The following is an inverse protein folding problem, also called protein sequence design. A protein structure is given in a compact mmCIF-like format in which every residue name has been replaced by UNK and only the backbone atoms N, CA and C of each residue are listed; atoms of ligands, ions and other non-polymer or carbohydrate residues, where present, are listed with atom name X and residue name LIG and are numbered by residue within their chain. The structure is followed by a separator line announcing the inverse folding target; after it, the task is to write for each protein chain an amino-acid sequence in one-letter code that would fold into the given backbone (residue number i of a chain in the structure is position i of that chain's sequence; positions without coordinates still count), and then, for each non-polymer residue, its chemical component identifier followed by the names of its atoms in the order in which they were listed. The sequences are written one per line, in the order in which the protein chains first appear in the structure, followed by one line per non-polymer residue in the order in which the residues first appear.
data_IF_080759931132
#
_entry.id   IF_080759931132
#
_cell.length_a   1.000
_cell.length_b   1.000
_cell.length_c   1.000
_cell.angle_alpha   90.00
_cell.angle_beta   90.00
_cell.angle_gamma   90.00
#
_symmetry.space_group_name_H-M   'P 1'
#
loop_
_entity.id
_entity.type
_entity.pdbx_description
1 polymer ?
#
# COMPACT_ATOMS: atom_id res chain seq x y z
N UNK A 1 -10.66 -2.57 11.19
CA UNK A 1 -10.88 -1.32 11.84
C UNK A 1 -11.57 -0.27 10.15
N UNK A 2 -12.23 0.69 10.00
CA UNK A 2 -12.51 1.26 8.73
C UNK A 2 -12.60 2.41 9.39
N UNK A 3 -12.34 3.24 8.40
CA UNK A 3 -11.88 4.58 8.38
C UNK A 3 -12.14 5.68 7.00
N UNK A 4 -12.99 6.71 7.39
CA UNK A 4 -13.47 7.64 6.24
C UNK A 4 -12.20 8.53 5.92
N UNK A 5 -12.13 8.81 4.61
CA UNK A 5 -11.07 10.10 4.17
C UNK A 5 -11.74 11.19 4.16
N UNK A 6 -11.84 12.12 5.02
CA UNK A 6 -11.93 13.69 4.68
C UNK A 6 -11.08 14.45 4.22
N UNK A 7 -10.22 14.91 3.99
CA UNK A 7 -9.55 15.74 3.25
C UNK A 7 -7.84 14.57 3.07
N UNK A 8 -7.36 15.46 1.58
CA UNK A 8 -6.11 14.92 1.40
C UNK A 8 -5.30 16.11 1.22
N UNK A 9 -4.09 16.51 1.19
CA UNK A 9 -3.06 17.53 0.95
C UNK A 9 -1.84 17.17 0.87
N UNK A 10 -1.68 16.63 -0.49
CA UNK A 10 0.06 16.18 -0.56
C UNK A 10 0.25 15.11 0.28
N UNK A 11 1.09 14.91 1.07
CA UNK A 11 1.42 13.83 1.80
C UNK A 11 0.45 13.19 3.32
N UNK A 12 -0.47 14.15 3.40
CA UNK A 12 -1.43 14.61 4.39
C UNK A 12 -2.68 14.09 3.98
N UNK A 13 -2.83 13.21 4.70
CA UNK A 13 -4.47 12.78 5.00
C UNK A 13 -5.06 12.60 6.23
N UNK A 14 -6.17 13.36 6.65
CA UNK A 14 -7.52 13.69 7.65
C UNK A 14 -8.22 12.66 7.86
N UNK A 15 -8.25 11.00 8.23
CA UNK A 15 -9.47 10.74 8.29
C UNK A 15 -10.16 10.35 9.36
N UNK A 16 -11.62 9.97 9.56
CA UNK A 16 -12.37 9.97 11.04
C UNK A 16 -12.54 8.44 11.14
N UNK A 17 -12.22 7.95 12.45
CA UNK A 17 -12.37 6.22 12.47
C UNK A 17 -14.06 6.30 12.76
N UNK A 18 -14.59 5.06 12.04
CA UNK A 18 -16.57 4.58 11.88
C UNK A 18 -16.19 4.15 12.70
N UNK A 19 -15.84 3.11 13.55
CA UNK A 19 -16.03 1.92 14.38
C UNK A 19 -14.61 1.71 15.58
N UNK A 20 -15.23 1.94 16.80
CA UNK A 20 -14.27 1.28 18.15
C UNK A 20 -12.61 2.79 18.30
N UNK A 21 -13.20 2.94 19.45
CA UNK A 21 -12.33 4.20 19.80
C UNK A 21 -10.75 3.54 20.20
N UNK A 22 -10.05 3.01 18.86
CA UNK A 22 -8.79 2.53 18.91
C UNK A 22 -7.88 4.28 19.22
N UNK A 23 -7.29 4.05 20.35
CA UNK A 23 -6.45 5.11 20.63
C UNK A 23 -4.84 4.60 19.71
N UNK A 24 -5.16 5.44 18.61
CA UNK A 24 -3.86 5.60 18.08
C UNK A 24 -3.38 7.10 18.16
N UNK A 25 -2.30 7.52 19.10
CA UNK A 25 -2.28 8.20 19.64
C UNK A 25 -0.97 8.94 18.45
N UNK A 26 -0.35 10.09 18.60
CA UNK A 26 0.35 10.79 17.69
C UNK A 26 1.40 9.96 17.75
N UNK A 27 2.43 9.62 16.73
CA UNK A 27 3.77 8.99 17.06
C UNK A 27 3.75 7.35 16.61
N UNK A 28 2.20 6.76 16.11
CA UNK A 28 1.63 5.66 15.57
C UNK A 28 1.91 5.44 14.55
N UNK A 29 2.76 4.72 14.23
CA UNK A 29 2.83 3.80 12.55
C UNK A 29 1.54 3.45 12.09
N UNK A 30 1.32 3.80 11.04
CA UNK A 30 -0.06 3.56 10.30
C UNK A 30 0.34 3.07 8.77
N UNK A 31 -0.28 1.88 8.42
CA UNK A 31 -0.80 1.37 7.00
C UNK A 31 -1.87 2.40 6.96
N UNK A 32 -2.26 3.22 5.35
CA UNK A 32 -3.13 3.25 4.62
C UNK A 32 -3.32 2.48 2.84
N UNK A 33 -4.37 1.71 3.11
CA UNK A 33 -5.30 0.88 1.92
C UNK A 33 -6.17 2.10 1.30
N UNK A 34 -5.38 2.76 -0.01
CA UNK A 34 -6.68 2.83 -1.01
C UNK A 34 -6.87 1.90 -1.98
N UNK A 35 -8.15 2.05 -2.86
CA UNK A 35 -8.00 1.40 -3.77
C UNK A 35 -7.16 1.23 -5.09
N UNK A 36 -6.23 2.49 -5.09
CA UNK A 36 -5.13 2.55 -6.21
C UNK A 36 -3.67 2.06 -5.55
N UNK A 37 -3.44 2.63 -4.26
CA UNK A 37 -2.53 3.02 -3.26
C UNK A 37 -2.23 1.96 -1.90
N UNK A 38 -0.92 1.67 -1.52
CA UNK A 38 -0.46 1.92 0.08
C UNK A 38 0.38 3.17 0.28
N UNK A 39 -0.15 3.30 1.48
CA UNK A 39 0.74 4.61 1.96
C UNK A 39 1.39 4.27 3.37
N UNK A 40 2.20 4.15 3.82
CA UNK A 40 2.86 4.07 5.24
C UNK A 40 3.09 5.60 5.53
N UNK A 41 2.50 5.34 6.89
CA UNK A 41 2.95 7.08 7.81
C UNK A 41 2.76 6.63 9.15
N UNK A 42 2.68 8.15 9.33
CA UNK A 42 2.70 8.43 11.04
C UNK A 42 1.73 9.35 11.53
N UNK A 43 0.74 9.14 12.51
CA UNK A 43 -0.26 10.00 12.75
C UNK A 43 0.59 10.99 13.25
N UNK A 44 0.52 12.15 13.10
CA UNK A 44 0.80 13.11 13.57
C UNK A 44 0.20 14.33 14.69
N UNK A 45 -1.41 13.89 14.10
CA UNK A 45 -2.17 14.39 15.39
C UNK A 45 -3.76 13.92 15.51
N UNK A 46 -3.83 13.87 16.87
CA UNK A 46 -5.42 13.40 17.19
C UNK A 46 -6.05 14.78 17.89
N UNK A 47 -7.86 14.79 17.38
CA UNK A 47 -8.63 14.98 17.75
C UNK A 47 -9.98 14.41 17.94
N UNK A 48 -10.35 13.86 19.31
CA UNK A 48 -11.06 13.09 18.92
C UNK A 48 -11.46 11.57 18.22
N UNK A 49 -12.17 11.89 17.20
CA UNK A 49 -11.89 10.63 16.38
C UNK A 49 -11.76 10.86 14.92
N UNK A 50 -11.02 11.93 14.87
CA UNK A 50 -9.96 12.57 13.55
C UNK A 50 -8.68 12.20 13.66
N UNK A 51 -7.52 11.65 13.29
CA UNK A 51 -6.64 11.29 13.02
C UNK A 51 -5.88 11.86 11.65
N UNK A 52 -4.88 12.86 11.75
CA UNK A 52 -4.13 13.31 11.19
C UNK A 52 -2.84 12.73 10.89
N UNK A 53 -2.92 12.03 9.54
CA UNK A 53 -1.57 10.80 8.71
C UNK A 53 -0.65 11.77 8.16
N UNK A 54 0.71 11.82 8.39
CA UNK A 54 1.36 12.22 7.42
C UNK A 54 2.41 11.15 6.84
N UNK A 55 2.23 10.99 5.29
CA UNK A 55 2.82 9.78 5.15
C UNK A 55 4.35 9.94 4.29
N UNK A 56 5.05 9.16 4.75
CA UNK A 56 6.56 8.93 4.01
C UNK A 56 6.54 8.03 2.91
N UNK A 57 6.30 7.29 2.83
CA UNK A 57 6.12 6.14 1.28
C UNK A 57 4.61 5.72 0.86
N UNK A 58 4.53 5.84 -0.38
CA UNK A 58 3.97 5.12 -1.11
C UNK A 58 3.77 4.30 -2.25
N UNK A 59 3.28 3.29 -1.99
CA UNK A 59 3.67 2.23 -3.53
C UNK A 59 1.77 2.04 -4.23
N UNK A 60 2.34 1.90 -5.59
CA UNK A 60 1.65 1.66 -6.59
C UNK A 60 0.85 0.41 -6.77
N UNK A 61 -0.64 -0.12 -6.51
CA UNK A 61 -1.28 -1.40 -6.49
C UNK A 61 -0.72 -1.77 -7.64
N UNK A 62 -1.31 -1.38 -8.64
CA UNK A 62 -1.18 -1.65 -10.33
C UNK A 62 0.04 -2.42 -10.76
N UNK A 63 1.08 -1.72 -10.17
CA UNK A 63 2.48 -1.76 -10.09
C UNK A 63 3.43 -3.26 -9.45
N UNK A 64 2.80 -3.02 -8.06
CA UNK A 64 3.02 -4.27 -7.29
C UNK A 64 2.43 -5.66 -7.71
N UNK A 65 1.49 -5.59 -8.34
CA UNK A 65 0.36 -6.58 -8.82
C UNK A 65 1.41 -7.35 -10.17
N UNK A 66 1.87 -6.58 -10.51
CA UNK A 66 2.68 -6.45 -11.94
C UNK A 66 3.93 -7.22 -11.82
N UNK A 67 4.40 -6.74 -10.70
CA UNK A 67 5.67 -7.34 -10.37
C UNK A 67 5.80 -8.83 -9.43
N UNK A 68 4.23 -9.07 -8.87
CA UNK A 68 4.08 -9.99 -7.68
C UNK A 68 3.73 -11.13 -9.34
N UNK A 69 3.08 -10.82 -10.16
CA UNK A 69 3.00 -11.35 -11.65
C UNK A 69 3.99 -12.06 -12.39
N UNK A 70 5.23 -11.05 -12.90
CA UNK A 70 6.30 -11.39 -13.08
C UNK A 70 7.20 -12.70 -12.09
N UNK A 71 7.32 -12.70 -10.81
CA UNK A 71 7.74 -13.15 -10.07
C UNK A 71 6.81 -14.39 -9.69
N UNK A 72 5.59 -14.69 -10.00
CA UNK A 72 4.78 -16.12 -9.60
C UNK A 72 4.85 -17.03 -10.90
N UNK A 73 5.18 -16.06 -12.33
CA UNK A 73 5.38 -16.27 -13.10
C UNK A 73 6.46 -16.68 -13.70
N UNK A 74 7.54 -17.53 -13.60
CA UNK A 74 9.04 -17.46 -13.87
C UNK A 74 8.40 -18.60 -15.20
N UNK A 75 8.24 -17.84 -16.54
CA UNK A 75 8.63 -17.78 -17.33
C UNK A 75 9.91 -17.76 -18.14
N UNK A 76 10.53 -19.01 -17.85
CA UNK A 76 11.67 -19.24 -18.28
C UNK A 76 12.40 -20.31 -17.91
N UNK A 77 11.60 -21.82 -18.23
CA UNK A 77 11.77 -22.90 -19.04
C UNK A 77 12.55 -22.39 -20.48
N UNK A 78 13.37 -21.95 -20.53
CA UNK A 78 14.09 -21.72 -21.83
C UNK A 78 14.34 -22.89 -22.88
N UNK A 79 13.01 -23.25 -23.39
CA UNK A 79 13.22 -24.17 -24.55
C UNK A 79 13.89 -23.62 -25.48
N UNK A 80 15.42 -23.57 -25.62
CA UNK A 80 16.00 -23.29 -26.80
C UNK A 80 16.19 -24.07 -28.05
N UNK A 81 15.94 -23.14 -29.21
CA UNK A 81 14.96 -23.45 -30.56
C UNK A 81 16.30 -24.12 -30.80
N UNK A 82 16.99 -25.57 -30.64
CA UNK A 82 18.45 -25.33 -31.27
C UNK A 82 18.86 -26.56 -30.65
N UNK A 83 18.39 -28.10 -31.09
CA UNK A 83 19.56 -29.44 -31.12
C UNK A 83 18.67 -29.34 -32.45
N UNK A 84 19.88 -29.40 -33.65
CA UNK A 84 19.43 -30.59 -34.40
C UNK A 84 19.80 -31.89 -34.02
N UNK A 85 19.24 -32.93 -33.72
CA UNK A 85 19.95 -34.36 -33.89
C UNK A 85 20.03 -35.04 -34.99
N UNK A 86 21.44 -34.74 -35.66
CA UNK A 86 22.27 -35.87 -36.45
C UNK A 86 23.04 -36.56 -36.01
N UNK A 87 22.48 -37.64 -37.02
CA UNK A 87 23.14 -38.84 -37.36
C UNK A 87 22.30 -40.49 -36.68
#
# INVERSE_FOLDING_TARGET
MTARLEKQQGDRFTIRLETGTGRFPAGTLVELITPERYYLGEISSCDGDLRTITTEHELDRAAVTAIQAAWVSPRGAATLPGTPTGQ
#
